data_IF_806220510913
#
_entry.id   IF_806220510913
#
_cell.length_a   1.000
_cell.length_b   1.000
_cell.length_c   1.000
_cell.angle_alpha   90.00
_cell.angle_beta   90.00
_cell.angle_gamma   90.00
#
_symmetry.space_group_name_H-M   'P 1'
#
loop_
_entity.id
_entity.type
_entity.pdbx_description
1 polymer ?
#
# COMPACT_ATOMS: atom_id res chain seq x y z
N UNK A 1 -9.80 9.72 12.75
CA UNK A 1 -10.27 8.41 12.13
C UNK A 1 -10.35 7.28 12.28
N UNK A 2 -11.56 6.14 12.02
CA UNK A 2 -11.46 5.13 12.24
C UNK A 2 -11.39 3.56 12.32
N UNK A 3 -10.62 3.15 13.03
CA UNK A 3 -10.03 1.84 13.28
C UNK A 3 -10.72 0.58 12.22
N UNK A 4 -10.06 0.24 11.60
CA UNK A 4 -10.43 -0.66 10.74
C UNK A 4 -10.36 -2.62 11.18
N UNK A 5 -11.36 -2.91 11.09
CA UNK A 5 -10.68 -4.34 11.78
C UNK A 5 -9.96 -5.26 10.99
N UNK A 6 -9.36 -4.98 9.96
CA UNK A 6 -8.38 -5.52 9.82
C UNK A 6 -7.11 -5.44 9.48
N UNK A 7 -7.12 -4.25 10.50
CA UNK A 7 -5.92 -3.59 11.12
C UNK A 7 -4.61 -4.35 11.72
N UNK A 8 -5.01 -5.49 12.71
CA UNK A 8 -4.47 -6.08 13.24
C UNK A 8 -3.66 -7.39 12.61
N UNK A 9 -4.79 -8.05 11.27
CA UNK A 9 -4.02 -9.13 10.37
C UNK A 9 -3.22 -7.98 9.55
N UNK A 10 -2.90 -7.15 9.17
CA UNK A 10 -2.23 -6.05 8.31
C UNK A 10 -0.73 -6.64 8.95
N UNK A 11 -0.68 -5.80 10.17
CA UNK A 11 0.12 -5.50 11.39
C UNK A 11 1.27 -6.78 11.22
N UNK A 12 0.30 -7.63 11.46
CA UNK A 12 0.68 -9.44 11.67
C UNK A 12 1.56 -10.21 10.59
N UNK A 13 1.05 -9.81 9.51
CA UNK A 13 1.57 -10.18 7.79
C UNK A 13 2.17 -9.48 7.29
N UNK A 14 2.59 -8.42 7.28
CA UNK A 14 3.32 -6.84 6.84
C UNK A 14 4.71 -7.55 8.02
N UNK A 15 4.70 -8.02 8.67
CA UNK A 15 6.32 -8.79 9.87
C UNK A 15 6.33 -9.91 9.53
N UNK A 16 5.66 -10.96 8.79
CA UNK A 16 6.13 -12.20 7.95
C UNK A 16 6.53 -11.91 6.86
N UNK A 17 5.82 -11.26 5.59
CA UNK A 17 6.14 -11.42 4.11
C UNK A 17 6.39 -9.55 3.82
N UNK A 18 7.66 -9.80 3.10
CA UNK A 18 8.43 -8.65 2.15
C UNK A 18 7.22 -7.61 1.55
N UNK A 19 6.06 -8.14 0.80
CA UNK A 19 4.90 -8.07 -0.06
C UNK A 19 3.61 -8.32 0.42
N UNK A 20 3.04 -7.30 0.62
CA UNK A 20 1.53 -7.50 0.78
C UNK A 20 0.91 -6.70 -0.19
N UNK A 21 -0.42 -6.89 -0.74
CA UNK A 21 -1.41 -6.82 -1.53
C UNK A 21 -2.73 -6.70 -0.62
N UNK A 22 -3.25 -5.03 -0.92
CA UNK A 22 -4.82 -4.85 -0.42
C UNK A 22 -5.72 -4.77 -1.21
N UNK A 23 -6.50 -5.44 -1.19
CA UNK A 23 -7.52 -5.55 -2.74
C UNK A 23 -9.17 -4.97 -1.88
N UNK A 24 -9.73 -5.11 -2.79
CA UNK A 24 -10.84 -4.74 -2.18
C UNK A 24 -11.81 -3.31 -2.48
N UNK A 25 -13.19 -3.06 -2.93
CA UNK A 25 -14.44 -2.34 -3.62
C UNK A 25 -13.48 -0.89 -3.99
N UNK A 26 -13.57 0.15 -4.74
CA UNK A 26 -13.51 1.06 -5.46
C UNK A 26 -13.92 2.14 -4.36
N UNK A 27 -13.09 2.81 -3.72
CA UNK A 27 -13.47 4.23 -2.89
C UNK A 27 -13.71 3.68 -0.99
N UNK A 28 -13.11 1.92 -1.10
CA UNK A 28 -13.06 1.91 0.08
C UNK A 28 -12.58 2.17 1.03
N UNK A 29 -11.65 3.12 0.71
CA UNK A 29 -10.34 3.58 1.68
C UNK A 29 -8.63 2.95 1.75
N UNK A 30 -8.59 1.69 0.82
CA UNK A 30 -7.58 0.91 0.80
C UNK A 30 -6.26 2.16 1.06
N UNK A 31 -6.10 3.15 0.46
CA UNK A 31 -4.52 3.99 0.21
C UNK A 31 -4.77 4.60 1.62
N UNK A 32 -5.83 4.95 2.28
CA UNK A 32 -5.78 5.95 3.75
C UNK A 32 -5.51 4.95 4.69
N UNK A 33 -5.76 3.54 5.07
CA UNK A 33 -5.48 2.52 5.35
C UNK A 33 -3.92 2.57 5.39
N UNK A 34 -3.93 2.19 4.12
CA UNK A 34 -2.34 1.56 4.02
C UNK A 34 -1.28 3.09 4.92
N UNK A 35 -1.51 4.06 4.42
CA UNK A 35 -1.20 5.22 4.75
C UNK A 35 -0.97 5.73 6.26
N UNK A 36 -1.77 5.54 7.10
CA UNK A 36 -2.74 5.42 8.07
C UNK A 36 -1.43 4.36 8.78
N UNK A 37 -1.37 3.18 8.60
CA UNK A 37 -0.53 2.14 9.13
C UNK A 37 0.60 2.23 8.95
N UNK A 38 1.23 2.78 7.86
CA UNK A 38 2.47 2.70 6.84
C UNK A 38 3.57 3.78 6.99
N UNK A 39 3.20 4.78 7.73
CA UNK A 39 3.41 6.26 7.64
C UNK A 39 5.14 6.52 7.14
N UNK A 40 6.23 5.42 7.45
CA UNK A 40 7.22 5.49 6.81
C UNK A 40 7.74 5.15 5.94
N UNK A 41 6.76 4.71 5.04
CA UNK A 41 6.72 4.27 3.86
C UNK A 41 6.73 5.34 2.94
N UNK A 42 7.39 5.26 1.51
CA UNK A 42 7.03 5.75 0.30
C UNK A 42 5.84 5.40 -0.34
N UNK A 43 5.07 6.31 -0.68
CA UNK A 43 3.75 6.05 -1.38
C UNK A 43 4.43 6.40 -2.80
N UNK A 44 4.79 5.70 -4.24
CA UNK A 44 4.47 5.74 -5.25
C UNK A 44 2.82 5.58 -6.19
N UNK A 45 3.16 6.17 -6.78
CA UNK A 45 1.57 5.76 -7.75
C UNK A 45 1.76 5.72 -8.98
N UNK A 46 1.74 4.43 -9.93
CA UNK A 46 2.03 3.79 -11.00
C UNK A 46 0.82 4.49 -11.92
N UNK A 47 -0.01 5.32 -11.32
CA UNK A 47 -1.33 5.30 -12.61
C UNK A 47 -0.44 7.10 -13.04
N UNK A 48 0.97 7.24 -12.93
CA UNK A 48 1.93 8.46 -13.43
C UNK A 48 2.48 7.62 -14.81
N UNK A 49 2.30 7.99 -16.28
CA UNK A 49 2.91 7.46 -17.09
C UNK A 49 4.36 6.89 -16.46
N UNK A 50 5.41 8.47 -16.35
CA UNK A 50 6.81 8.85 -15.88
C UNK A 50 6.59 7.66 -15.03
N UNK A 51 6.07 7.50 -13.89
CA UNK A 51 6.67 6.64 -13.20
C UNK A 51 6.51 5.55 -13.00
N UNK A 52 5.66 5.15 -13.75
CA UNK A 52 5.43 3.62 -14.66
C UNK A 52 6.71 3.10 -15.37
N UNK A 53 6.80 3.90 -16.49
CA UNK A 53 8.22 4.04 -17.24
C UNK A 53 9.34 3.61 -16.08
N UNK A 54 9.61 4.51 -15.12
CA UNK A 54 10.52 4.86 -14.31
C UNK A 54 10.93 3.54 -13.93
N UNK A 55 10.08 2.31 -12.75
CA UNK A 55 9.67 1.40 -12.79
C UNK A 55 10.23 0.24 -13.51
N UNK A 56 9.72 -0.12 -14.60
CA UNK A 56 10.06 -0.66 -15.82
C UNK A 56 11.27 -0.58 -16.14
N UNK A 57 11.91 0.36 -16.84
CA UNK A 57 13.33 0.42 -17.07
C UNK A 57 14.29 -0.20 -16.12
N UNK A 58 14.25 0.25 -14.53
CA UNK A 58 15.17 0.41 -13.76
C UNK A 58 14.69 -0.29 -12.36
N UNK A 59 13.98 -1.67 -12.16
CA UNK A 59 13.64 -1.88 -11.46
C UNK A 59 14.24 -2.62 -9.97
N UNK A 60 15.60 -1.91 -9.82
CA UNK A 60 16.10 -1.88 -8.50
C UNK A 60 15.53 -1.78 -7.24
#
# INVERSE_FOLDING_TARGET
MMERQITGKLLEIAKKYSVLAITGPRQSGKTTLAKSLFKDYDYVSLESPDIRLQVQEDPK
#
